data_IF_671654848081
#
_entry.id   IF_671654848081
#
_cell.length_a   1.000
_cell.length_b   1.000
_cell.length_c   1.000
_cell.angle_alpha   90.00
_cell.angle_beta   90.00
_cell.angle_gamma   90.00
#
_symmetry.space_group_name_H-M   'P 1'
#
loop_
_entity.id
_entity.type
_entity.pdbx_description
1 polymer ?
#
# COMPACT_ATOMS: atom_id res chain seq x y z
N UNK A 1 -19.07 -43.63 0.27
CA UNK A 1 -19.05 -41.80 0.69
C UNK A 1 -18.31 -41.01 -0.21
N UNK A 2 -18.44 -40.26 -1.29
CA UNK A 2 -18.04 -39.82 -2.25
C UNK A 2 -16.73 -38.89 -1.60
N UNK A 3 -15.40 -38.91 -1.26
CA UNK A 3 -14.42 -38.20 -0.97
C UNK A 3 -14.46 -37.17 -1.32
N UNK A 4 -14.72 -36.10 -0.07
CA UNK A 4 -14.28 -34.41 -1.12
C UNK A 4 -13.09 -34.00 -1.48
N UNK A 5 -12.22 -34.93 -1.94
CA UNK A 5 -10.98 -34.95 -2.65
C UNK A 5 -11.50 -34.81 -4.31
N UNK A 6 -12.70 -34.77 -4.75
CA UNK A 6 -13.58 -34.87 -6.09
C UNK A 6 -13.49 -33.53 -6.74
N UNK A 7 -13.51 -32.44 -6.32
CA UNK A 7 -13.85 -30.60 -6.81
C UNK A 7 -12.78 -30.36 -6.46
N UNK A 8 -12.30 -29.33 -7.51
CA UNK A 8 -11.03 -28.42 -7.35
C UNK A 8 -12.34 -27.01 -6.68
N UNK A 9 -12.91 -26.75 -6.82
CA UNK A 9 -13.96 -25.93 -6.03
C UNK A 9 -13.99 -25.47 -4.93
N UNK A 10 -14.02 -26.86 -4.37
CA UNK A 10 -14.11 -27.15 -2.48
C UNK A 10 -12.82 -27.15 -1.87
N UNK A 11 -11.64 -27.28 -3.11
CA UNK A 11 -10.87 -27.96 -2.05
C UNK A 11 -10.08 -26.23 -2.38
N UNK A 12 -10.21 -25.14 -3.39
CA UNK A 12 -9.73 -24.35 -2.96
C UNK A 12 -10.60 -23.07 -2.00
N UNK A 13 -11.37 -23.46 -1.98
CA UNK A 13 -12.34 -22.62 -1.07
C UNK A 13 -12.00 -22.70 0.53
N UNK A 14 -11.79 -24.21 0.71
CA UNK A 14 -11.30 -24.86 2.17
C UNK A 14 -9.86 -24.27 2.61
N UNK A 15 -8.98 -24.25 1.60
CA UNK A 15 -7.76 -23.99 1.68
C UNK A 15 -7.67 -22.14 1.69
N UNK A 16 -8.58 -21.32 1.09
CA UNK A 16 -8.72 -19.81 1.04
C UNK A 16 -8.87 -19.75 2.42
N UNK A 17 -9.86 -20.50 2.86
CA UNK A 17 -10.71 -20.49 4.08
C UNK A 17 -9.55 -20.61 5.60
N UNK A 18 -8.80 -21.19 5.15
CA UNK A 18 -8.22 -22.16 6.35
C UNK A 18 -6.62 -20.96 6.87
N UNK A 19 -6.65 -20.53 5.09
CA UNK A 19 -5.66 -19.64 5.77
C UNK A 19 -5.84 -17.91 5.87
N UNK A 20 -7.01 -18.05 5.89
CA UNK A 20 -7.72 -16.59 6.48
C UNK A 20 -7.55 -16.45 7.64
N UNK A 21 -7.19 -15.41 8.59
CA UNK A 21 -6.94 -15.24 9.97
C UNK A 21 -8.44 -14.97 9.96
N UNK A 22 -9.10 -14.45 9.09
CA UNK A 22 -10.64 -13.69 9.49
C UNK A 22 -11.41 -14.55 8.57
N UNK A 23 -12.84 -14.50 8.80
CA UNK A 23 -13.98 -14.91 8.11
C UNK A 23 -13.83 -14.23 6.91
N UNK A 24 -14.09 -14.92 5.12
CA UNK A 24 -14.22 -14.58 4.10
C UNK A 24 -15.48 -14.11 3.64
N UNK A 25 -16.00 -13.37 2.85
CA UNK A 25 -17.34 -13.23 2.08
C UNK A 25 -17.35 -13.92 0.63
N UNK A 26 -18.28 -13.86 0.19
CA UNK A 26 -18.69 -14.99 -1.24
C UNK A 26 -17.29 -14.11 -2.40
N UNK A 27 -17.28 -12.75 -2.02
CA UNK A 27 -16.46 -12.33 -3.29
C UNK A 27 -15.39 -12.31 -2.91
N UNK A 28 -14.51 -12.13 -1.77
CA UNK A 28 -13.36 -12.29 -1.22
C UNK A 28 -13.27 -13.89 -1.84
N UNK A 29 -13.44 -14.73 -1.65
CA UNK A 29 -13.37 -16.02 -1.80
C UNK A 29 -13.40 -16.36 -3.29
N UNK A 30 -14.49 -15.71 -4.23
CA UNK A 30 -14.42 -15.65 -5.98
C UNK A 30 -12.89 -14.40 -5.99
N UNK A 31 -13.02 -13.99 -5.66
CA UNK A 31 -11.24 -13.16 -6.10
C UNK A 31 -9.98 -14.17 -5.30
N UNK A 32 -9.82 -15.05 -4.67
CA UNK A 32 -8.71 -15.41 -4.08
C UNK A 32 -8.66 -16.72 -4.92
N UNK A 33 -9.94 -17.52 -5.26
CA UNK A 33 -10.03 -18.69 -5.83
C UNK A 33 -9.93 -18.35 -7.33
N UNK A 34 -10.20 -17.35 -8.03
CA UNK A 34 -10.10 -17.55 -8.92
C UNK A 34 -11.74 -17.92 -9.78
N UNK A 35 -12.77 -18.12 -8.83
CA UNK A 35 -14.08 -19.06 -9.36
C UNK A 35 -15.18 -17.89 -9.38
N UNK A 36 -15.46 -18.29 -9.89
CA UNK A 36 -17.14 -17.42 -10.32
C UNK A 36 -18.23 -17.58 -9.46
N UNK A 37 -18.44 -16.19 -8.40
CA UNK A 37 -19.35 -16.05 -7.52
C UNK A 37 -20.33 -16.99 -7.44
N UNK A 38 -20.77 -17.33 -8.24
CA UNK A 38 -22.01 -18.33 -8.63
C UNK A 38 -21.64 -19.76 -7.88
N UNK A 39 -20.32 -19.92 -8.29
CA UNK A 39 -19.75 -21.21 -8.47
C UNK A 39 -19.38 -21.66 -6.43
N UNK A 40 -18.50 -20.36 -6.33
CA UNK A 40 -18.22 -20.04 -4.63
C UNK A 40 -19.71 -20.52 -3.89
N UNK A 41 -20.88 -19.82 -4.03
CA UNK A 41 -21.84 -20.20 -3.44
C UNK A 41 -22.75 -21.18 -3.27
N UNK A 42 -22.41 -21.67 -4.23
CA UNK A 42 -23.03 -23.19 -4.44
C UNK A 42 -22.02 -24.62 -3.58
N UNK A 43 -20.64 -23.90 -3.94
CA UNK A 43 -19.69 -24.84 -2.94
C UNK A 43 -19.51 -24.73 -1.74
N UNK A 44 -19.70 -23.52 -1.09
CA UNK A 44 -19.78 -23.29 0.08
C UNK A 44 -21.41 -23.72 0.89
N UNK A 45 -22.59 -23.65 0.05
CA UNK A 45 -23.55 -24.73 0.69
C UNK A 45 -22.94 -26.06 0.71
N UNK A 46 -22.62 -26.54 -0.06
CA UNK A 46 -22.25 -27.70 0.04
C UNK A 46 -20.96 -28.42 0.89
N UNK A 47 -20.03 -27.47 1.13
CA UNK A 47 -19.00 -27.20 2.44
C UNK A 47 -20.02 -27.14 3.57
N UNK A 48 -20.84 -25.72 3.80
CA UNK A 48 -21.45 -26.15 4.81
C UNK A 48 -22.19 -27.24 5.17
N UNK A 49 -23.60 -27.61 4.65
CA UNK A 49 -24.18 -29.25 4.67
C UNK A 49 -22.96 -30.34 5.02
N UNK A 50 -21.92 -30.29 4.91
CA UNK A 50 -20.91 -31.23 5.08
C UNK A 50 -20.17 -30.79 6.43
N UNK A 51 -20.64 -29.98 7.13
CA UNK A 51 -19.90 -29.29 8.01
C UNK A 51 -18.60 -29.04 8.18
N UNK A 52 -18.16 -28.45 7.35
CA UNK A 52 -16.63 -27.50 7.16
C UNK A 52 -16.74 -26.56 6.94
N UNK A 53 -17.56 -25.71 6.63
CA UNK A 53 -17.70 -24.49 7.07
C UNK A 53 -18.61 -24.07 7.83
N UNK A 54 -19.01 -22.96 7.88
CA UNK A 54 -19.78 -22.00 8.74
C UNK A 54 -19.64 -20.41 8.53
N UNK A 55 -21.17 -20.08 8.43
CA UNK A 55 -21.56 -18.68 8.35
C UNK A 55 -21.00 -17.67 9.72
N UNK A 56 -20.02 -16.72 9.72
CA UNK A 56 -19.89 -16.34 10.77
C UNK A 56 -20.72 -15.05 11.05
N UNK A 57 -20.40 -14.31 11.80
CA UNK A 57 -21.24 -13.29 12.59
C UNK A 57 -20.55 -12.28 11.81
N UNK A 58 -21.43 -11.39 10.79
CA UNK A 58 -20.19 -9.93 9.92
C UNK A 58 -19.76 -9.45 11.48
N UNK A 59 -18.42 -9.08 11.51
CA UNK A 59 -18.14 -8.16 12.74
C UNK A 59 -18.38 -7.00 12.36
N UNK A 60 -19.36 -6.10 13.38
CA UNK A 60 -18.78 -4.73 13.30
C UNK A 60 -19.92 -4.46 12.25
N UNK A 61 -20.96 -4.13 11.96
CA UNK A 61 -22.28 -3.43 11.41
C UNK A 61 -23.23 -3.03 12.66
N UNK A 62 -22.93 -2.13 12.89
CA UNK A 62 -23.68 -1.69 14.13
C UNK A 62 -25.49 -1.44 13.62
N UNK A 63 -25.58 -1.15 12.55
CA UNK A 63 -26.89 -1.03 12.00
C UNK A 63 -27.37 -2.29 10.70
N UNK A 64 -28.41 -2.94 11.28
CA UNK A 64 -29.02 -4.29 10.54
C UNK A 64 -28.87 -4.23 9.59
N UNK A 65 -27.95 -3.82 8.57
CA UNK A 65 -27.93 -3.63 6.99
C UNK A 65 -27.28 -5.13 6.59
N UNK A 66 -27.92 -5.75 5.88
CA UNK A 66 -27.54 -7.35 5.10
C UNK A 66 -26.83 -7.27 4.50
N UNK A 67 -25.08 -6.91 5.48
CA UNK A 67 -23.80 -7.52 4.75
C UNK A 67 -24.01 -9.01 4.18
N UNK A 68 -23.39 -9.60 3.33
CA UNK A 68 -23.45 -10.62 2.91
C UNK A 68 -22.59 -11.57 3.56
N UNK A 69 -23.01 -12.48 4.20
CA UNK A 69 -22.41 -13.55 4.96
C UNK A 69 -21.06 -14.03 4.77
N UNK A 70 -20.46 -13.78 5.89
CA UNK A 70 -18.69 -13.89 6.15
C UNK A 70 -18.53 -15.89 6.87
N UNK A 71 -17.61 -16.10 5.90
CA UNK A 71 -17.69 -17.77 6.25
C UNK A 71 -16.35 -18.18 6.54
N UNK A 72 -16.41 -19.34 7.70
CA UNK A 72 -14.99 -19.50 8.32
C UNK A 72 -15.07 -21.18 8.37
N UNK A 73 -13.99 -21.47 8.64
CA UNK A 73 -13.64 -23.32 8.78
C UNK A 73 -14.01 -23.19 10.08
N UNK A 74 -15.04 -24.65 10.12
CA UNK A 74 -15.27 -25.37 11.48
C UNK A 74 -14.39 -26.14 11.99
N UNK A 75 -14.14 -26.81 11.21
CA UNK A 75 -12.81 -28.23 11.16
C UNK A 75 -12.66 -28.45 9.69
N UNK A 76 -11.03 -29.13 9.66
CA UNK A 76 -10.53 -29.54 8.99
C UNK A 76 -9.38 -30.91 9.35
N UNK A 77 -9.41 -31.90 8.77
CA UNK A 77 -8.40 -32.75 9.23
C UNK A 77 -7.07 -32.54 8.01
N UNK A 78 -5.84 -32.65 8.83
CA UNK A 78 -4.92 -32.17 8.35
C UNK A 78 -4.21 -33.02 6.93
N UNK A 79 -4.39 -34.67 6.84
CA UNK A 79 -4.46 -35.05 5.55
C UNK A 79 -5.09 -34.63 4.93
N UNK A 80 -6.06 -34.11 4.64
CA UNK A 80 -7.39 -34.07 3.92
C UNK A 80 -6.57 -32.21 3.13
N UNK A 81 -6.01 -31.58 4.05
CA UNK A 81 -5.44 -30.53 3.17
C UNK A 81 -4.42 -30.96 2.52
N UNK A 82 -3.23 -31.75 2.64
CA UNK A 82 -2.11 -32.26 1.60
C UNK A 82 -3.09 -32.62 0.25
N UNK A 83 -4.24 -33.86 0.67
CA UNK A 83 -4.63 -34.23 -0.87
C UNK A 83 -5.50 -33.27 -1.53
N UNK A 84 -5.92 -32.16 -0.84
CA UNK A 84 -6.41 -31.03 -1.79
C UNK A 84 -5.51 -29.99 -1.86
N UNK A 85 -4.25 -30.01 -2.03
CA UNK A 85 -2.86 -29.20 -2.57
C UNK A 85 -2.30 -30.16 -3.28
N UNK A 86 -2.91 -31.20 -3.16
CA UNK A 86 -1.90 -32.48 -4.30
C UNK A 86 -3.15 -32.45 -5.98
N UNK A 87 -4.05 -32.18 -5.47
CA UNK A 87 -5.40 -31.90 -6.33
C UNK A 87 -5.48 -30.93 -7.05
N UNK A 88 -4.99 -29.88 -6.16
CA UNK A 88 -5.16 -28.28 -7.31
C UNK A 88 -3.95 -28.11 -7.54
N UNK A 89 -2.62 -28.97 -7.57
CA UNK A 89 -1.32 -28.83 -8.12
C UNK A 89 -1.64 -29.47 -9.42
N UNK A 90 -2.32 -30.56 -9.37
CA UNK A 90 -2.39 -31.57 -10.61
C UNK A 90 -2.96 -30.99 -11.74
N UNK A 91 -4.53 -30.18 -10.98
CA UNK A 91 -5.59 -29.97 -11.94
C UNK A 91 -5.51 -28.39 -12.53
N UNK A 92 -4.63 -27.83 -11.99
CA UNK A 92 -4.79 -26.27 -12.55
C UNK A 92 -2.96 -25.79 -12.84
N UNK A 93 -2.50 -25.84 -13.28
CA UNK A 93 -0.74 -25.41 -12.99
C UNK A 93 -0.91 -23.95 -12.98
N UNK A 94 -1.89 -23.67 -14.24
CA UNK A 94 -1.78 -22.12 -14.21
C UNK A 94 -2.24 -21.20 -12.78
N UNK A 95 -3.07 -21.97 -12.32
CA UNK A 95 -3.88 -21.46 -10.64
C UNK A 95 -3.29 -21.42 -10.31
N UNK A 96 -1.85 -21.90 -9.64
CA UNK A 96 -1.40 -22.78 -8.46
C UNK A 96 -1.07 -21.61 -7.19
N UNK A 97 -1.33 -20.47 -7.55
CA UNK A 97 -1.75 -19.78 -6.48
C UNK A 97 -2.74 -20.04 -5.17
N UNK A 98 -3.89 -20.84 -5.16
CA UNK A 98 -4.56 -21.42 -4.41
C UNK A 98 -3.72 -22.45 -3.69
N UNK A 99 -2.75 -22.83 -4.15
CA UNK A 99 -1.80 -23.98 -3.34
C UNK A 99 -0.79 -23.47 -2.50
N UNK A 100 -0.06 -22.23 -3.57
CA UNK A 100 0.81 -21.17 -2.93
C UNK A 100 -0.04 -20.59 -1.65
N UNK A 101 -0.84 -20.14 -1.51
CA UNK A 101 -1.55 -19.64 -0.54
C UNK A 101 -1.79 -20.69 0.68
N UNK A 102 -2.17 -21.81 0.10
CA UNK A 102 -2.31 -23.03 1.01
C UNK A 102 -0.63 -23.03 1.95
N UNK A 103 -0.06 -23.07 0.96
CA UNK A 103 1.23 -23.47 1.68
C UNK A 103 1.84 -22.46 2.58
N UNK A 104 1.47 -21.11 2.52
CA UNK A 104 1.74 -20.28 3.31
C UNK A 104 1.55 -19.98 4.33
N UNK A 105 0.57 -21.17 5.00
CA UNK A 105 0.11 -21.50 6.21
C UNK A 105 1.26 -22.03 6.63
N UNK A 106 2.18 -23.07 6.02
CA UNK A 106 2.69 -24.08 6.98
C UNK A 106 4.01 -24.18 6.48
N UNK A 107 4.62 -25.19 5.58
CA UNK A 107 6.18 -24.58 5.03
C UNK A 107 6.47 -24.24 4.01
N UNK A 108 5.95 -23.50 3.83
CA UNK A 108 5.96 -22.26 1.95
C UNK A 108 7.41 -22.18 2.29
N UNK A 109 7.94 -22.04 0.92
CA UNK A 109 9.21 -21.44 0.72
C UNK A 109 8.84 -19.79 0.25
N UNK A 110 9.80 -19.06 0.39
CA UNK A 110 10.05 -18.12 -0.66
C UNK A 110 9.95 -17.68 -1.79
N UNK A 111 9.87 -19.31 -2.39
CA UNK A 111 9.01 -19.04 -4.25
C UNK A 111 8.00 -18.77 -4.11
N UNK A 112 6.92 -19.54 -3.14
CA UNK A 112 5.95 -19.82 -2.70
C UNK A 112 5.39 -18.52 -2.64
N UNK A 113 6.33 -17.77 -1.60
CA UNK A 113 5.20 -16.38 -1.46
C UNK A 113 5.34 -15.43 -2.89
N UNK A 114 6.75 -14.89 -3.52
CA UNK A 114 6.74 -14.96 -4.74
C UNK A 114 5.65 -15.33 -5.73
N UNK A 115 5.34 -16.26 -5.76
CA UNK A 115 3.91 -16.71 -6.70
C UNK A 115 2.73 -15.87 -6.25
N UNK A 116 2.68 -15.85 -4.85
CA UNK A 116 1.54 -15.19 -4.72
C UNK A 116 1.58 -13.31 -4.95
N UNK A 117 2.92 -13.28 -4.27
CA UNK A 117 2.93 -11.76 -4.94
C UNK A 117 2.87 -11.48 -5.60
N UNK A 118 3.34 -11.77 -7.26
CA UNK A 118 3.28 -11.82 -8.51
C UNK A 118 1.79 -11.74 -9.18
N UNK A 119 1.41 -12.89 -7.85
CA UNK A 119 -0.76 -13.14 -8.64
C UNK A 119 -1.58 -11.22 -7.95
N UNK A 120 -1.10 -11.56 -6.88
CA UNK A 120 -1.56 -9.87 -6.00
C UNK A 120 -1.22 -8.78 -6.94
N UNK A 121 0.26 -8.56 -7.29
CA UNK A 121 0.08 -7.66 -8.37
C UNK A 121 -0.27 -7.47 -9.95
N UNK A 122 -0.71 -8.77 -10.68
CA UNK A 122 -1.63 -8.71 -11.56
C UNK A 122 -3.08 -8.35 -11.47
N UNK A 123 -3.95 -8.72 -10.25
CA UNK A 123 -4.90 -8.46 -10.25
C UNK A 123 -4.83 -7.27 -9.46
N UNK A 124 -3.80 -6.27 -8.68
CA UNK A 124 -4.24 -5.50 -8.07
C UNK A 124 -4.51 -4.35 -9.59
N UNK A 125 -3.98 -4.84 -10.62
CA UNK A 125 -4.04 -3.66 -12.03
C UNK A 125 -6.01 -3.45 -11.97
N UNK A 126 -7.08 -4.31 -11.95
CA UNK A 126 -7.86 -4.56 -12.06
C UNK A 126 -9.05 -3.97 -10.56
N UNK A 127 -8.26 -3.76 -9.82
CA UNK A 127 -8.91 -3.16 -8.54
C UNK A 127 -9.84 -4.07 -7.89
N UNK A 128 -9.29 -5.39 -7.48
CA UNK A 128 -10.26 -5.96 -7.12
C UNK A 128 -10.09 -6.44 -5.20
N UNK A 129 -10.97 -5.74 -4.45
CA UNK A 129 -10.63 -5.42 -3.02
C UNK A 129 -10.17 -6.68 -2.14
N UNK A 130 -10.65 -7.95 -2.97
CA UNK A 130 -10.14 -9.19 -2.34
C UNK A 130 -8.73 -9.58 -2.38
N UNK A 131 -8.09 -9.24 -3.21
CA UNK A 131 -6.75 -9.26 -3.47
C UNK A 131 -6.24 -8.88 -2.05
N UNK A 132 -6.11 -7.69 -1.31
CA UNK A 132 -6.07 -6.89 0.08
C UNK A 132 -6.16 -8.23 1.06
N UNK A 133 -6.77 -8.69 1.01
CA UNK A 133 -7.04 -10.66 2.18
C UNK A 133 -5.58 -10.94 1.81
N UNK A 134 -5.22 -11.28 0.29
CA UNK A 134 -3.78 -11.84 0.51
C UNK A 134 -2.51 -11.18 0.77
N UNK A 135 -2.37 -9.76 1.08
CA UNK A 135 -1.46 -9.31 1.53
C UNK A 135 -0.95 -9.30 2.48
N UNK A 136 -2.29 -9.88 3.68
CA UNK A 136 -2.03 -9.84 5.39
C UNK A 136 -1.26 -11.28 5.61
N UNK A 137 -1.62 -11.99 4.19
CA UNK A 137 -1.30 -13.78 4.45
C UNK A 137 0.35 -13.32 4.10
N UNK A 138 0.33 -12.96 3.20
CA UNK A 138 1.86 -12.91 2.67
C UNK A 138 2.84 -11.87 3.55
N UNK A 139 2.33 -10.92 4.21
CA UNK A 139 2.85 -10.27 5.20
C UNK A 139 3.10 -10.84 6.55
N UNK A 140 2.10 -11.95 6.94
CA UNK A 140 2.11 -12.48 8.47
C UNK A 140 3.29 -13.58 7.77
N UNK A 141 3.51 -14.77 6.48
CA UNK A 141 4.16 -15.35 6.14
C UNK A 141 5.68 -14.84 6.28
N UNK A 142 5.90 -13.82 5.86
CA UNK A 142 7.41 -12.93 5.71
C UNK A 142 7.53 -13.02 6.89
N UNK A 143 6.76 -12.05 8.24
CA UNK A 143 6.97 -12.21 9.64
C UNK A 143 7.57 -13.56 10.20
N UNK A 144 6.79 -14.42 9.99
CA UNK A 144 7.32 -16.17 10.24
C UNK A 144 8.56 -16.12 9.82
N UNK A 145 8.35 -16.31 8.79
CA UNK A 145 9.65 -16.84 7.64
C UNK A 145 10.93 -15.72 8.25
N UNK A 146 11.13 -14.99 8.33
CA UNK A 146 11.94 -13.84 8.84
C UNK A 146 12.74 -14.02 10.51
N UNK A 147 11.62 -14.60 11.22
CA UNK A 147 11.83 -14.96 12.23
C UNK A 147 12.50 -16.31 12.67
N UNK A 148 12.07 -17.48 11.83
CA UNK A 148 11.95 -18.50 11.53
C UNK A 148 13.81 -18.86 11.30
N UNK A 149 13.93 -18.13 10.12
CA UNK A 149 15.48 -18.19 9.35
C UNK A 149 16.53 -16.98 9.91
N UNK A 150 16.02 -16.57 10.80
CA UNK A 150 16.96 -15.23 11.01
C UNK A 150 18.32 -15.42 11.22
N UNK A 151 18.63 -16.35 11.78
CA UNK A 151 20.51 -17.07 12.39
C UNK A 151 21.07 -18.04 10.69
N UNK A 152 19.72 -18.63 9.95
CA UNK A 152 20.33 -19.86 9.10
C UNK A 152 19.60 -19.03 7.85
N UNK A 153 19.27 -17.93 6.99
CA UNK A 153 18.61 -17.88 6.18
C UNK A 153 19.49 -17.79 4.96
N UNK A 154 21.38 -17.89 5.59
CA UNK A 154 21.92 -18.50 4.43
C UNK A 154 22.18 -17.28 3.13
N UNK A 155 21.71 -17.70 1.73
CA UNK A 155 21.97 -17.37 0.50
C UNK A 155 20.38 -16.80 -0.12
N UNK A 156 19.49 -17.23 0.79
CA UNK A 156 17.85 -16.77 0.54
C UNK A 156 17.76 -15.39 1.64
N UNK A 157 18.79 -14.61 1.98
CA UNK A 157 18.71 -13.60 2.96
C UNK A 157 18.16 -12.92 1.84
N UNK A 158 19.01 -12.19 0.68
CA UNK A 158 18.57 -11.19 -0.13
C UNK A 158 17.44 -11.64 -0.51
N UNK A 159 16.79 -12.66 -1.11
CA UNK A 159 15.41 -12.91 -1.80
C UNK A 159 14.52 -12.58 -0.42
N UNK A 160 14.75 -12.73 0.76
CA UNK A 160 13.83 -12.24 1.32
C UNK A 160 13.62 -10.76 1.59
N UNK A 161 14.74 -10.08 1.40
CA UNK A 161 14.91 -8.36 1.60
C UNK A 161 14.08 -7.79 0.53
N UNK A 162 14.34 -8.56 -0.42
CA UNK A 162 13.78 -7.85 -2.15
C UNK A 162 12.24 -8.13 -2.08
N UNK A 163 11.70 -9.19 -1.23
CA UNK A 163 10.25 -9.46 -1.23
C UNK A 163 9.57 -8.84 0.14
N UNK A 164 10.37 -8.55 1.03
CA UNK A 164 9.86 -7.42 1.78
C UNK A 164 9.89 -5.72 1.23
N UNK A 165 10.42 -5.52 0.83
CA UNK A 165 10.89 -3.95 -0.21
C UNK A 165 9.57 -3.72 -1.07
N UNK A 166 9.28 -5.22 -1.91
CA UNK A 166 7.91 -5.19 -2.98
C UNK A 166 7.01 -5.66 -2.41
N UNK A 167 6.71 -5.93 -1.18
CA UNK A 167 5.19 -6.10 -0.04
C UNK A 167 4.75 -4.65 0.34
N UNK A 168 5.90 -4.36 0.59
CA UNK A 168 6.09 -2.91 1.60
C UNK A 168 5.52 -1.57 0.29
N UNK A 169 6.10 -1.69 -0.57
CA UNK A 169 5.16 -0.64 -2.34
C UNK A 169 4.08 -1.34 -1.86
N UNK A 170 3.77 -2.32 -2.16
CA UNK A 170 2.08 -2.79 -2.49
C UNK A 170 1.72 -2.08 -1.41
N UNK A 171 1.97 -2.32 0.00
CA UNK A 171 1.01 -1.59 0.89
C UNK A 171 0.95 -0.30 0.88
N UNK A 172 1.91 0.54 0.53
CA UNK A 172 1.85 1.83 0.09
C UNK A 172 0.92 2.41 -0.66
N UNK A 173 0.79 1.61 -1.41
CA UNK A 173 -0.45 1.94 -2.92
C UNK A 173 -1.68 1.61 -2.08
N UNK A 174 -1.81 0.55 -1.55
CA UNK A 174 -3.31 0.12 -0.90
C UNK A 174 -3.83 0.65 0.38
N UNK A 175 -2.19 1.40 1.21
CA UNK A 175 -2.95 1.54 2.67
C UNK A 175 -3.69 0.85 3.73
N UNK A 176 -3.68 -0.81 3.34
CA UNK A 176 -4.26 -1.60 3.81
C UNK A 176 -2.60 -2.32 4.57
N UNK A 177 -2.58 -2.54 5.62
CA UNK A 177 -1.31 -3.06 6.13
C UNK A 177 -0.20 -2.38 6.01
N UNK A 178 -0.14 -1.16 6.38
CA UNK A 178 0.54 -0.57 6.17
C UNK A 178 1.61 -0.38 7.34
N UNK A 179 0.85 -0.42 8.90
CA UNK A 179 1.95 -0.24 10.04
C UNK A 179 1.98 -1.88 10.34
N UNK A 180 1.88 -2.99 9.84
CA UNK A 180 2.22 -4.58 9.75
C UNK A 180 3.38 -4.59 8.59
N UNK A 181 3.43 -3.99 7.68
CA UNK A 181 4.20 -3.87 6.76
C UNK A 181 5.58 -3.28 7.13
N UNK A 182 5.14 -2.30 7.87
CA UNK A 182 6.72 -1.27 8.73
C UNK A 182 7.14 -2.42 9.68
N UNK A 183 6.79 -3.28 10.31
CA UNK A 183 6.97 -4.00 11.13
C UNK A 183 8.43 -5.39 9.94
N UNK A 184 8.44 -5.57 9.24
CA UNK A 184 9.23 -6.27 8.20
C UNK A 184 10.43 -5.44 8.33
N UNK A 185 10.17 -4.01 8.07
CA UNK A 185 11.71 -3.72 8.14
C UNK A 185 12.92 -4.06 9.21
N UNK A 186 12.62 -3.89 10.14
CA UNK A 186 13.59 -4.35 11.16
C UNK A 186 13.99 -5.71 11.30
N UNK A 187 13.35 -6.76 10.83
CA UNK A 187 13.35 -8.11 10.92
C UNK A 187 14.01 -7.80 9.80
N UNK A 188 13.91 -7.76 8.21
CA UNK A 188 14.71 -7.87 7.33
C UNK A 188 16.22 -7.22 7.35
N UNK A 189 16.27 -6.35 8.10
CA UNK A 189 17.07 -6.00 8.40
C UNK A 189 17.93 -6.51 9.14
N UNK A 190 17.89 -7.09 10.07
CA UNK A 190 18.46 -8.41 11.11
C UNK A 190 19.09 -9.54 10.47
N UNK A 191 17.55 -9.83 9.90
CA UNK A 191 18.05 -11.06 8.67
C UNK A 191 19.80 -11.25 7.67
N UNK A 192 19.26 -9.93 6.62
CA UNK A 192 20.53 -9.53 6.29
C UNK A 192 21.83 -9.30 6.77
N UNK A 193 21.71 -8.57 8.31
CA UNK A 193 22.82 -8.36 8.79
C UNK A 193 23.54 -9.88 8.94
N UNK A 194 22.74 -10.67 9.76
CA UNK A 194 23.05 -12.05 10.11
C UNK A 194 23.91 -12.66 9.46
N UNK A 195 23.18 -12.59 8.10
CA UNK A 195 23.15 -13.67 7.11
C UNK A 195 24.39 -13.10 5.85
N UNK A 196 25.05 -11.56 6.04
CA UNK A 196 26.11 -11.17 5.18
C UNK A 196 25.19 -10.93 4.40
N UNK A 197 24.34 -10.95 4.06
CA UNK A 197 23.70 -10.04 2.99
C UNK A 197 23.47 -8.58 3.12
N UNK A 198 24.28 -7.46 4.00
CA UNK A 198 24.66 -6.74 4.25
C UNK A 198 24.22 -5.29 3.10
N UNK A 199 24.85 -5.69 1.70
CA UNK A 199 24.30 -4.97 0.66
C UNK A 199 22.88 -4.70 0.86
N UNK A 200 21.48 -5.10 1.35
CA UNK A 200 20.30 -4.54 1.34
C UNK A 200 20.27 -4.13 2.36
N UNK A 201 20.98 -3.90 3.52
CA UNK A 201 20.60 -3.25 4.52
C UNK A 201 20.45 -1.38 4.29
N UNK A 202 21.32 -0.84 3.42
CA UNK A 202 21.01 0.47 3.42
C UNK A 202 19.75 0.38 2.87
N UNK A 203 19.49 -0.27 1.87
CA UNK A 203 17.64 -0.50 0.99
C UNK A 203 16.98 -0.54 1.75
N UNK A 204 16.76 -1.46 2.62
CA UNK A 204 15.83 -1.30 3.42
C UNK A 204 15.30 -0.42 4.82
N UNK A 205 16.42 0.44 4.70
CA UNK A 205 16.70 1.04 5.78
C UNK A 205 16.04 2.53 5.74
N UNK A 206 16.25 2.87 3.83
CA UNK A 206 16.13 4.32 3.24
C UNK A 206 14.45 3.93 3.04
N UNK A 207 14.32 2.84 2.59
CA UNK A 207 13.03 2.19 2.00
C UNK A 207 11.63 2.11 3.27
N UNK A 208 12.37 2.18 4.70
CA UNK A 208 11.48 2.15 5.45
C UNK A 208 11.28 3.38 6.26
N UNK A 209 12.55 4.51 6.23
CA UNK A 209 12.10 6.02 6.34
C UNK A 209 10.95 6.31 5.19
N UNK A 210 10.82 6.21 4.38
CA UNK A 210 9.90 6.27 2.77
C UNK A 210 8.07 5.86 3.17
N UNK A 211 8.31 4.40 3.86
CA UNK A 211 7.23 3.92 4.30
C UNK A 211 6.87 4.82 5.39
N UNK A 212 7.61 5.71 6.50
CA UNK A 212 6.53 6.28 7.34
C UNK A 212 6.78 7.11 6.90
N UNK A 213 6.67 8.32 5.86
CA UNK A 213 5.79 8.96 5.05
C UNK A 213 4.28 8.75 5.26
N UNK A 214 3.73 7.53 4.93
CA UNK A 214 2.46 7.19 4.90
C UNK A 214 1.67 6.43 6.32
N UNK A 215 2.42 6.17 6.71
CA UNK A 215 2.24 5.14 8.16
C UNK A 215 2.01 6.15 9.08
N UNK A 216 2.63 7.48 9.63
CA UNK A 216 2.76 8.12 10.17
C UNK A 216 3.14 7.51 11.65
N UNK A 217 4.26 6.68 11.56
CA UNK A 217 5.06 5.81 12.64
C UNK A 217 6.24 6.65 13.06
N UNK A 218 6.64 6.74 14.14
CA UNK A 218 8.13 7.45 14.51
C UNK A 218 8.80 7.14 14.04
N UNK A 219 9.89 7.82 13.08
CA UNK A 219 10.92 7.60 12.59
C UNK A 219 12.09 7.61 13.61
N UNK A 220 12.70 6.38 13.48
CA UNK A 220 13.91 6.69 14.29
C UNK A 220 15.06 6.79 13.53
N UNK A 221 15.25 8.65 13.53
CA UNK A 221 15.93 9.35 12.84
C UNK A 221 17.35 9.28 13.48
N UNK A 222 18.20 7.96 13.85
CA UNK A 222 19.39 8.29 14.18
C UNK A 222 20.15 8.35 13.39
N UNK A 223 21.40 10.03 13.37
CA UNK A 223 21.94 10.26 12.07
C UNK A 223 22.67 9.05 11.47
N UNK A 224 22.70 7.99 12.20
CA UNK A 224 23.80 6.93 11.60
C UNK A 224 23.29 6.06 10.34
N UNK A 225 21.93 6.65 10.24
CA UNK A 225 21.40 6.16 8.60
C UNK A 225 21.57 6.89 7.42
N UNK A 226 21.53 7.96 7.66
CA UNK A 226 21.58 9.51 6.59
C UNK A 226 22.25 8.50 5.30
N UNK A 227 23.29 8.12 6.25
CA UNK A 227 24.57 7.83 4.42
C UNK A 227 24.30 6.41 4.26
N UNK A 228 22.71 6.20 3.96
CA UNK A 228 22.69 4.79 3.41
C UNK A 228 22.90 4.19 1.98
N UNK A 229 22.97 5.14 0.84
CA UNK A 229 22.89 4.98 -0.31
C UNK A 229 24.54 5.26 -0.58
N UNK A 230 25.28 6.26 0.48
CA UNK A 230 26.91 6.05 0.36
C UNK A 230 27.47 4.79 0.30
N UNK A 231 26.79 4.08 1.24
CA UNK A 231 27.15 2.57 1.88
C UNK A 231 26.86 1.64 0.46
N UNK A 232 25.78 1.71 -0.17
CA UNK A 232 25.67 1.24 -1.77
C UNK A 232 26.42 1.23 -2.90
N UNK A 233 27.41 2.24 -2.68
CA UNK A 233 28.44 2.53 -3.97
C UNK A 233 29.93 1.14 -3.51
N UNK A 234 29.68 0.85 -2.38
CA UNK A 234 30.78 0.00 -2.55
C UNK A 234 30.83 -1.53 -2.86
N UNK A 235 29.59 -1.75 -3.47
CA UNK A 235 28.96 -2.61 -4.14
C UNK A 235 28.94 -2.87 -5.56
N UNK A 236 30.21 -3.55 -6.13
CA UNK A 236 30.23 -3.33 -7.66
C UNK A 236 29.27 -3.82 -8.28
N UNK A 237 28.42 -4.97 -8.03
CA UNK A 237 27.25 -5.94 -8.64
C UNK A 237 26.69 -4.58 -9.33
N UNK A 238 26.21 -4.73 -10.75
CA UNK A 238 25.64 -4.04 -11.80
C UNK A 238 23.90 -3.98 -10.95
N UNK A 239 23.72 -4.74 -10.88
CA UNK A 239 22.41 -4.89 -10.21
C UNK A 239 22.15 -3.56 -8.90
N UNK A 240 22.97 -3.90 -8.57
CA UNK A 240 23.43 -2.56 -7.16
C UNK A 240 23.69 -1.27 -7.62
N UNK A 241 24.83 -1.22 -8.85
CA UNK A 241 24.73 -0.01 -9.29
C UNK A 241 23.81 0.75 -10.15
N UNK A 242 22.59 0.24 -10.61
CA UNK A 242 21.51 0.20 -11.21
C UNK A 242 20.56 0.81 -10.51
N UNK A 243 20.28 0.72 -8.88
CA UNK A 243 19.36 1.15 -7.85
C UNK A 243 19.61 2.27 -7.29
N UNK A 244 21.37 2.41 -7.16
CA UNK A 244 21.49 3.60 -6.28
C UNK A 244 20.88 4.54 -6.48
N UNK A 245 20.86 5.49 -8.18
CA UNK A 245 19.97 6.52 -7.80
C UNK A 245 18.52 6.40 -7.48
N UNK A 246 17.80 5.72 -7.51
CA UNK A 246 16.56 5.38 -6.40
C UNK A 246 16.76 5.44 -5.30
N UNK A 247 17.54 4.64 -4.61
CA UNK A 247 17.69 5.19 -3.23
C UNK A 247 18.67 6.30 -2.38
N UNK A 248 19.44 6.92 -3.48
CA UNK A 248 19.93 7.80 -3.45
C UNK A 248 18.85 9.13 -3.90
N UNK A 249 17.95 9.03 -4.68
CA UNK A 249 17.38 10.12 -4.84
C UNK A 249 16.03 10.18 -3.44
N UNK A 250 15.48 9.10 -3.01
CA UNK A 250 14.70 8.64 -2.07
C UNK A 250 15.30 9.37 -0.50
N UNK A 251 16.33 8.72 -0.29
CA UNK A 251 17.30 9.24 0.77
C UNK A 251 17.19 11.54 0.68
N UNK A 252 18.13 11.69 -0.31
CA UNK A 252 17.76 12.87 -0.89
C UNK A 252 16.30 13.96 -0.34
N UNK A 253 15.74 12.87 -0.90
CA UNK A 253 14.02 13.75 -0.90
C UNK A 253 13.82 13.61 1.11
N UNK A 254 13.84 12.71 1.68
CA UNK A 254 13.81 13.02 2.66
C UNK A 254 14.67 13.60 3.75
N UNK A 255 15.84 13.80 3.64
CA UNK A 255 16.73 14.93 4.06
C UNK A 255 16.14 16.30 3.66
N UNK A 256 15.49 16.71 2.43
CA UNK A 256 15.51 18.01 1.79
C UNK A 256 15.89 18.38 0.60
N UNK A 257 16.69 17.47 -0.14
CA UNK A 257 17.97 17.50 -0.81
C UNK A 257 17.42 17.65 -2.25
N UNK A 258 16.30 18.62 -2.72
CA UNK A 258 15.60 18.36 -3.36
C UNK A 258 16.00 18.02 -4.85
N UNK A 259 17.06 19.24 -5.16
CA UNK A 259 17.92 19.46 -6.34
C UNK A 259 18.63 17.96 -6.42
N UNK A 260 18.71 17.34 -5.98
CA UNK A 260 20.33 16.01 -5.68
C UNK A 260 19.29 15.03 -6.14
N UNK A 261 17.76 15.07 -5.48
CA UNK A 261 16.71 14.31 -5.65
C UNK A 261 16.86 13.85 -7.26
N UNK A 262 16.25 15.51 -7.92
CA UNK A 262 16.14 15.73 -9.19
C UNK A 262 17.30 15.52 -10.56
N UNK A 263 18.84 15.29 -9.60
CA UNK A 263 19.43 14.67 -10.68
C UNK A 263 19.80 13.05 -10.08
N UNK A 264 19.48 12.94 -9.05
CA UNK A 264 19.06 11.04 -9.32
C UNK A 264 17.85 10.63 -10.09
N UNK A 265 16.97 11.78 -10.31
CA UNK A 265 15.96 10.74 -11.21
C UNK A 265 16.03 10.77 -12.56
N UNK A 266 17.22 11.94 -13.34
CA UNK A 266 17.61 11.88 -14.64
C UNK A 266 18.32 11.13 -14.92
N UNK A 267 19.36 10.61 -13.90
CA UNK A 267 20.10 9.46 -14.12
C UNK A 267 19.71 7.89 -13.56
N UNK A 268 18.25 7.87 -13.28
CA UNK A 268 17.84 6.82 -13.20
C UNK A 268 17.98 5.79 -14.62
N UNK A 269 18.28 4.32 -13.90
CA UNK A 269 18.42 3.44 -15.51
C UNK A 269 16.83 3.22 -16.48
N UNK A 270 16.86 3.02 -17.45
CA UNK A 270 15.87 2.54 -18.83
C UNK A 270 14.96 1.38 -17.32
N UNK A 271 13.80 1.99 -17.38
CA UNK A 271 12.80 0.74 -16.55
C UNK A 271 12.47 -0.66 -16.84
N UNK A 272 14.12 -1.68 -16.84
CA UNK A 272 13.55 -2.95 -17.35
C UNK A 272 13.56 -3.74 -16.24
N UNK A 273 13.66 -2.98 -14.91
CA UNK A 273 13.58 -4.17 -13.37
C UNK A 273 12.25 -3.95 -13.21
N UNK A 274 11.83 -5.78 -12.86
CA UNK A 274 10.26 -5.78 -12.61
C UNK A 274 9.48 -5.02 -11.26
N UNK A 275 10.40 -4.67 -10.20
CA UNK A 275 9.87 -3.95 -9.46
C UNK A 275 9.96 -2.23 -9.55
N UNK A 276 10.21 -1.93 -10.39
CA UNK A 276 10.43 -0.59 -11.46
C UNK A 276 9.02 -0.55 -12.41
N UNK A 277 8.60 -1.34 -12.77
CA UNK A 277 7.49 -1.32 -13.87
C UNK A 277 6.17 -1.53 -13.28
N UNK A 278 5.82 -1.98 -12.15
CA UNK A 278 4.84 -2.13 -11.40
C UNK A 278 4.37 -1.53 -10.47
N UNK A 279 5.07 -0.53 -9.79
CA UNK A 279 4.51 0.33 -8.47
C UNK A 279 4.76 1.65 -8.50
N UNK A 280 3.66 2.11 -7.92
CA UNK A 280 4.14 3.69 -7.81
C UNK A 280 5.74 3.93 -7.34
N UNK A 281 6.25 4.14 -8.48
CA UNK A 281 7.94 4.57 -8.38
C UNK A 281 8.18 5.28 -7.43
N UNK A 282 8.72 5.29 -5.93
CA UNK A 282 9.06 5.70 -5.18
C UNK A 282 10.08 6.67 -6.03
N UNK A 283 10.90 7.24 -6.55
CA UNK A 283 11.60 8.15 -7.11
C UNK A 283 11.44 9.03 -8.21
N UNK A 284 10.21 8.67 -8.84
CA UNK A 284 9.15 9.56 -9.59
C UNK A 284 8.22 10.63 -8.67
N UNK A 285 7.59 10.04 -7.67
CA UNK A 285 7.01 10.57 -6.89
C UNK A 285 8.17 11.30 -5.65
N UNK A 286 8.74 10.96 -5.33
CA UNK A 286 9.81 12.05 -4.55
C UNK A 286 10.58 13.13 -5.69
N UNK A 287 10.76 12.95 -6.88
CA UNK A 287 10.58 13.94 -7.60
C UNK A 287 9.81 14.78 -8.28
N UNK A 288 9.13 14.36 -8.36
CA UNK A 288 7.54 15.12 -8.49
C UNK A 288 7.35 16.33 -7.55
N UNK A 289 7.53 15.43 -6.10
CA UNK A 289 7.32 16.55 -5.03
C UNK A 289 8.19 17.53 -4.77
N UNK A 290 9.58 17.20 -5.09
CA UNK A 290 10.41 18.00 -4.87
C UNK A 290 10.92 18.63 -6.12
N UNK A 291 10.09 18.76 -7.33
CA UNK A 291 10.07 19.85 -8.21
C UNK A 291 8.79 20.60 -8.44
N UNK A 292 7.99 20.51 -7.25
CA UNK A 292 6.89 21.05 -6.71
C UNK A 292 7.70 22.58 -5.81
N UNK A 293 8.07 21.69 -4.39
CA UNK A 293 8.46 23.02 -3.65
C UNK A 293 10.15 23.37 -4.36
N UNK A 294 10.23 22.99 -4.93
CA UNK A 294 11.48 24.25 -5.71
C UNK A 294 10.27 25.18 -6.70
N UNK A 295 9.34 24.98 -6.79
CA UNK A 295 8.53 25.80 -8.18
C UNK A 295 8.56 25.41 -9.25
N UNK A 296 9.29 24.26 -9.68
CA UNK A 296 9.37 24.04 -10.83
C UNK A 296 8.60 23.29 -11.07
N UNK A 297 7.37 24.11 -11.93
CA UNK A 297 6.38 23.36 -11.98
C UNK A 297 6.01 22.64 -13.39
N UNK A 298 6.38 23.16 -14.21
CA UNK A 298 6.74 22.26 -15.65
C UNK A 298 7.67 20.92 -15.49
N UNK A 299 8.15 21.09 -14.52
CA UNK A 299 9.28 19.56 -14.40
C UNK A 299 8.23 18.99 -13.81
N UNK A 300 8.12 19.33 -12.48
CA UNK A 300 7.14 18.07 -11.85
C UNK A 300 5.68 17.46 -12.55
N UNK A 301 4.79 18.69 -13.89
CA UNK A 301 3.93 18.20 -14.66
C UNK A 301 4.48 17.23 -15.66
N UNK A 302 6.10 17.57 -16.29
CA UNK A 302 6.49 16.24 -17.14
C UNK A 302 6.59 14.89 -16.30
N UNK A 303 6.91 15.22 -15.04
CA UNK A 303 7.47 13.76 -14.65
C UNK A 303 6.17 13.27 -14.11
N UNK A 304 5.14 13.75 -13.67
CA UNK A 304 4.12 12.88 -13.13
C UNK A 304 2.87 12.92 -14.13
N UNK A 305 3.25 13.12 -15.50
CA UNK A 305 2.16 12.47 -17.15
C UNK A 305 3.17 11.76 -17.49
N UNK A 306 4.78 11.63 -17.49
CA UNK A 306 4.96 10.31 -18.00
C UNK A 306 4.86 9.49 -16.85
N UNK A 307 4.92 9.46 -15.76
CA UNK A 307 4.79 7.94 -15.08
C UNK A 307 3.21 7.50 -15.15
N UNK A 308 2.08 8.61 -15.43
CA UNK A 308 0.70 8.56 -15.62
C UNK A 308 0.75 7.49 -16.89
N UNK A 309 0.83 8.15 -18.23
CA UNK A 309 1.48 7.27 -19.74
C UNK A 309 1.84 6.24 -19.05
N UNK A 310 3.01 5.78 -18.35
CA UNK A 310 3.99 4.55 -18.50
C UNK A 310 2.97 3.43 -17.71
N UNK A 311 2.04 4.16 -17.00
CA UNK A 311 1.08 3.06 -16.10
C UNK A 311 -0.04 2.58 -16.60
N UNK A 312 -0.69 3.31 -17.58
CA UNK A 312 -2.05 3.67 -18.48
C UNK A 312 -1.14 2.36 -19.79
N UNK A 313 0.05 2.44 -20.01
CA UNK A 313 0.27 1.82 -21.13
C UNK A 313 0.20 0.35 -20.75
N UNK A 314 0.83 0.14 -19.65
CA UNK A 314 0.82 -1.09 -18.50
C UNK A 314 -0.29 -1.43 -18.05
N UNK A 315 -1.54 -1.12 -18.52
CA UNK A 315 -2.65 -1.14 -17.50
C UNK A 315 -3.11 -1.14 -16.25
N UNK A 316 -2.33 -0.20 -15.53
CA UNK A 316 -2.57 -0.48 -14.54
C UNK A 316 -3.22 0.90 -13.75
N UNK A 317 -4.24 0.92 -14.18
CA UNK A 317 -5.62 2.06 -13.75
C UNK A 317 -5.68 2.86 -12.22
N UNK A 318 -5.21 1.94 -11.49
CA UNK A 318 -4.78 2.30 -10.22
C UNK A 318 -3.91 3.72 -10.15
N UNK A 319 -2.64 2.95 -10.48
CA UNK A 319 -1.31 3.87 -10.33
C UNK A 319 -1.70 4.90 -11.20
N UNK A 320 -2.50 5.28 -12.42
CA UNK A 320 -2.53 6.47 -13.33
C UNK A 320 -3.16 6.93 -12.56
N UNK A 321 -4.23 6.56 -11.87
CA UNK A 321 -5.18 7.45 -11.10
C UNK A 321 -4.77 8.10 -9.89
N UNK A 322 -3.80 7.66 -9.19
CA UNK A 322 -3.06 7.97 -8.04
C UNK A 322 -2.14 9.32 -8.55
N UNK A 323 -1.31 8.70 -9.84
CA UNK A 323 -0.80 9.81 -10.42
C UNK A 323 -1.46 11.25 -10.66
N UNK A 324 -3.12 11.06 -11.37
CA UNK A 324 -3.87 12.22 -11.34
C UNK A 324 -4.37 12.83 -10.01
N UNK A 325 -4.07 11.91 -8.87
CA UNK A 325 -4.67 12.35 -7.83
C UNK A 325 -3.20 13.47 -7.45
N UNK A 326 -2.35 13.38 -7.42
CA UNK A 326 -1.07 14.24 -7.53
C UNK A 326 -1.00 15.22 -8.07
N UNK A 327 -1.30 15.14 -9.64
CA UNK A 327 -1.89 16.11 -10.55
C UNK A 327 -2.85 17.48 -9.88
N UNK A 328 -3.61 16.74 -9.56
CA UNK A 328 -4.55 17.75 -8.97
C UNK A 328 -3.94 18.71 -7.70
N UNK A 329 -2.98 18.08 -6.89
CA UNK A 329 -2.51 19.02 -5.44
C UNK A 329 -1.63 20.01 -6.61
N UNK A 330 -0.62 19.12 -7.62
CA UNK A 330 -0.04 20.72 -8.60
C UNK A 330 -0.79 21.65 -9.13
N UNK A 331 -2.32 21.03 -9.66
CA UNK A 331 -2.78 21.86 -10.36
C UNK A 331 -2.54 23.38 -9.68
N UNK A 332 -3.57 23.11 -8.23
CA UNK A 332 -4.17 23.75 -7.07
C UNK A 332 -2.79 24.45 -6.76
N UNK A 333 -1.69 24.40 -6.80
CA UNK A 333 -0.59 24.85 -5.62
C UNK A 333 -0.36 26.09 -6.97
N UNK A 334 -0.34 25.30 -8.37
CA UNK A 334 0.15 26.73 -9.74
C UNK A 334 -1.40 27.86 -9.57
N UNK A 335 -2.14 27.92 -9.13
CA UNK A 335 -3.70 28.08 -9.01
C UNK A 335 -4.69 27.89 -10.63
N UNK A 336 -4.15 26.89 -11.46
CA UNK A 336 -5.29 25.94 -12.36
C UNK A 336 -6.18 25.53 -11.88
N UNK A 337 -6.87 26.38 -10.88
CA UNK A 337 -8.16 25.75 -10.81
C UNK A 337 -9.54 25.15 -11.55
N UNK A 338 -9.35 25.91 -12.60
CA UNK A 338 -10.94 25.31 -13.80
C UNK A 338 -9.88 23.54 -14.78
N UNK A 339 -8.35 23.30 -14.27
CA UNK A 339 -7.79 22.16 -14.30
C UNK A 339 -8.17 21.51 -13.51
N UNK A 340 -7.85 21.61 -12.53
CA UNK A 340 -7.80 20.90 -11.12
C UNK A 340 -9.18 20.53 -10.80
N UNK A 341 -10.42 21.32 -11.13
CA UNK A 341 -11.83 20.74 -10.83
C UNK A 341 -12.28 19.76 -11.60
N UNK A 342 -11.66 19.68 -13.08
CA UNK A 342 -11.66 18.13 -13.99
C UNK A 342 -11.30 17.05 -13.74
N UNK A 343 -10.15 17.34 -13.06
CA UNK A 343 -9.22 16.01 -12.61
C UNK A 343 -9.99 15.51 -11.40
N UNK A 344 -10.29 16.47 -10.44
CA UNK A 344 -11.13 15.98 -9.13
C UNK A 344 -12.29 15.30 -9.05
N UNK A 345 -13.22 15.85 -10.13
CA UNK A 345 -14.62 15.28 -10.69
C UNK A 345 -13.98 14.18 -10.86
N UNK A 346 -13.17 13.79 -12.26
CA UNK A 346 -12.86 12.70 -13.13
C UNK A 346 -12.68 11.36 -12.00
N UNK A 347 -11.57 12.03 -10.46
CA UNK A 347 -11.45 11.17 -9.74
C UNK A 347 -12.44 10.43 -8.98
N UNK A 348 -13.14 11.49 -8.20
CA UNK A 348 -14.56 11.16 -7.56
C UNK A 348 -15.41 9.92 -8.03
N UNK A 349 -15.74 10.33 -9.77
CA UNK A 349 -16.88 9.91 -10.03
C UNK A 349 -16.27 8.08 -10.36
N UNK A 350 -14.97 8.10 -10.79
CA UNK A 350 -14.56 6.54 -11.16
C UNK A 350 -13.46 5.99 -10.25
N UNK A 351 -13.74 6.40 -9.40
CA UNK A 351 -12.87 5.51 -7.78
C UNK A 351 -13.58 5.90 -6.70
N UNK A 352 -15.36 4.81 -6.63
CA UNK A 352 -15.78 5.37 -5.68
C UNK A 352 -14.79 4.53 -4.01
N UNK A 353 -15.39 5.42 -2.98
CA UNK A 353 -14.47 5.52 -1.68
C UNK A 353 -14.37 4.09 -1.20
N UNK A 354 -15.17 3.04 -1.35
CA UNK A 354 -15.35 1.48 -1.09
C UNK A 354 -14.49 0.67 -2.28
N UNK A 355 -13.65 1.22 -3.02
CA UNK A 355 -12.35 0.44 -4.48
C UNK A 355 -11.44 0.80 -3.76
N UNK A 356 -10.94 2.12 -3.69
CA UNK A 356 -9.98 2.29 -3.03
C UNK A 356 -9.41 3.86 -2.21
N UNK A 357 -9.77 3.50 -0.84
CA UNK A 357 -9.81 4.79 0.13
C UNK A 357 -8.43 5.69 -0.33
N UNK A 358 -7.16 5.78 -0.37
CA UNK A 358 -6.16 6.40 -1.00
C UNK A 358 -6.36 7.30 -2.04
N UNK A 359 -7.09 7.46 -3.25
CA UNK A 359 -7.41 8.28 -4.46
C UNK A 359 -8.27 8.59 -3.91
N UNK A 360 -9.79 7.97 -3.02
CA UNK A 360 -11.19 8.78 -3.09
C UNK A 360 -10.60 9.35 -1.77
N UNK A 361 -9.94 9.39 -0.58
CA UNK A 361 -9.53 11.08 0.23
C UNK A 361 -8.81 11.89 -0.34
N UNK A 362 -7.18 10.95 -1.41
CA UNK A 362 -6.58 12.15 -2.07
C UNK A 362 -7.90 13.35 -2.64
N UNK A 363 -8.97 12.72 -3.08
CA UNK A 363 -9.46 13.38 -4.37
C UNK A 363 -10.29 14.42 -4.02
N UNK A 364 -11.07 13.78 -2.39
CA UNK A 364 -11.76 14.79 -1.43
C UNK A 364 -10.96 15.42 -0.82
N UNK A 365 -9.62 15.71 -0.48
CA UNK A 365 -8.80 16.64 0.05
C UNK A 365 -8.15 17.87 -1.14
N UNK A 366 -8.30 17.30 -1.80
CA UNK A 366 -7.53 18.27 -3.20
C UNK A 366 -9.43 18.74 -3.16
N UNK A 367 -10.39 18.73 -3.68
CA UNK A 367 -11.64 18.84 -3.95
C UNK A 367 -11.67 20.30 -2.53
N UNK A 368 -11.37 19.83 -1.52
CA UNK A 368 -11.59 20.85 -0.33
C UNK A 368 -10.57 21.89 -0.22
N UNK A 369 -9.72 21.86 -0.65
CA UNK A 369 -8.22 22.91 -1.10
C UNK A 369 -8.82 23.31 -2.27
N UNK A 370 -9.56 23.29 -3.00
CA UNK A 370 -10.55 23.55 -3.88
C UNK A 370 -11.19 25.07 -3.73
N UNK A 371 -12.17 24.00 -3.08
CA UNK A 371 -13.24 25.17 -2.59
C UNK A 371 -12.69 26.25 -1.78
N UNK A 372 -11.62 26.16 -1.05
CA UNK A 372 -10.91 27.23 -0.01
C UNK A 372 -10.48 27.82 -0.99
N UNK A 373 -9.17 27.29 -2.19
CA UNK A 373 -8.88 28.84 -3.10
C UNK A 373 -9.86 29.66 -3.94
N UNK A 374 -11.01 28.83 -4.18
CA UNK A 374 -12.23 29.43 -5.23
C UNK A 374 -12.68 30.28 -3.86
N UNK A 375 -12.67 30.95 -2.63
CA UNK A 375 -13.10 31.93 -1.61
C UNK A 375 -14.36 31.19 -1.02
N UNK A 376 -14.72 29.24 -1.11
CA UNK A 376 -15.65 28.87 -0.72
C UNK A 376 -15.58 27.93 0.13
N UNK A 377 -14.67 28.35 1.71
CA UNK A 377 -14.41 28.03 3.14
C UNK A 377 -15.37 26.78 3.78
N UNK A 378 -16.44 27.70 3.73
CA UNK A 378 -17.37 26.62 4.26
C UNK A 378 -17.61 25.27 3.82
N UNK A 379 -17.82 25.41 2.20
CA UNK A 379 -17.63 24.28 1.19
C UNK A 379 -16.64 22.99 1.51
N UNK A 380 -15.53 23.93 1.36
CA UNK A 380 -14.43 23.00 1.96
C UNK A 380 -14.49 22.54 3.58
N UNK A 381 -14.93 23.02 4.14
CA UNK A 381 -14.87 22.31 5.56
C UNK A 381 -15.95 21.77 5.82
N UNK A 382 -17.31 21.47 4.96
CA UNK A 382 -18.64 20.66 4.93
C UNK A 382 -17.41 19.07 4.03
N UNK A 383 -16.94 19.20 3.22
CA UNK A 383 -16.44 18.71 2.59
C UNK A 383 -15.48 17.47 3.35
N UNK A 384 -14.05 17.96 3.50
CA UNK A 384 -13.39 17.35 4.28
C UNK A 384 -14.11 16.71 5.96
N UNK A 385 -14.62 17.40 6.51
CA UNK A 385 -15.73 16.70 7.94
C UNK A 385 -16.45 15.54 7.19
N UNK A 386 -17.49 15.86 6.06
CA UNK A 386 -18.33 14.68 5.48
C UNK A 386 -17.72 13.19 5.82
N UNK A 387 -16.10 13.41 4.62
CA UNK A 387 -15.32 12.16 4.57
C UNK A 387 -15.00 12.02 5.40
N UNK A 388 -14.57 12.27 6.77
CA UNK A 388 -13.82 11.42 7.88
C UNK A 388 -15.28 11.07 8.34
N UNK A 389 -16.14 11.47 8.76
CA UNK A 389 -17.17 10.95 9.28
C UNK A 389 -17.99 9.30 8.83
N UNK A 390 -17.86 9.49 7.11
CA UNK A 390 -17.39 8.15 6.50
C UNK A 390 -17.15 7.20 6.85
N UNK A 391 -15.73 7.95 6.61
CA UNK A 391 -14.46 7.20 6.48
C UNK A 391 -14.16 6.22 7.97
N UNK A 392 -14.61 7.04 9.20
CA UNK A 392 -14.92 6.41 11.00
C UNK A 392 -15.72 5.80 10.72
N UNK A 393 -17.13 5.80 9.82
CA UNK A 393 -18.13 4.60 9.89
C UNK A 393 -18.05 3.35 9.42
N UNK A 394 -17.26 3.34 8.51
CA UNK A 394 -16.68 2.16 7.32
C UNK A 394 -15.35 1.89 8.19
N UNK A 395 -15.20 1.98 9.63
CA UNK A 395 -14.05 1.51 9.93
C UNK A 395 -13.10 2.20 8.89
N UNK A 396 -12.12 3.16 7.86
CA UNK A 396 -11.65 3.29 6.90
C UNK A 396 -10.36 3.73 7.68
N UNK A 397 -9.01 2.70 7.58
CA UNK A 397 -7.75 3.75 7.88
C UNK A 397 -7.56 4.60 7.47
N UNK A 398 -7.06 5.92 8.73
CA UNK A 398 -6.45 7.12 8.38
C UNK A 398 -5.43 7.37 7.43
N UNK A 399 -5.19 7.51 6.72
CA UNK A 399 -3.55 8.09 5.71
C UNK A 399 -2.96 9.95 7.15
N UNK A 400 -2.04 9.36 7.36
CA UNK A 400 -1.49 10.15 8.17
C UNK A 400 -0.66 11.12 6.78
N UNK A 401 -0.10 10.63 6.05
CA UNK A 401 0.04 11.35 4.82
C UNK A 401 -0.77 12.70 4.28
N UNK A 402 -0.34 13.67 4.62
CA UNK A 402 -1.46 14.73 4.07
C UNK A 402 -0.56 15.96 3.06
N UNK A 403 -1.12 16.54 2.14
CA UNK A 403 -0.32 17.57 1.39
C UNK A 403 -0.28 18.38 2.51
N UNK A 404 0.81 19.33 2.27
CA UNK A 404 0.89 21.08 2.78
C UNK A 404 -0.15 22.02 3.05
N UNK A 405 -1.15 21.65 1.63
CA UNK A 405 -2.05 22.46 1.68
C UNK A 405 -2.70 22.24 2.48
N UNK A 406 -3.34 21.01 2.70
CA UNK A 406 -4.08 20.80 3.32
C UNK A 406 -4.23 21.10 5.35
N UNK A 407 -2.56 21.37 5.49
CA UNK A 407 -2.59 21.83 6.88
C UNK A 407 -2.81 22.74 6.80
N UNK A 408 -2.30 23.83 6.21
CA UNK A 408 -3.00 25.16 5.60
C UNK A 408 -4.15 25.44 6.11
N UNK A 409 -5.19 24.35 4.75
CA UNK A 409 -6.44 24.46 5.33
C UNK A 409 -7.39 24.83 6.89
N UNK A 410 -6.48 23.41 7.12
CA UNK A 410 -7.25 23.27 8.18
C UNK A 410 -6.77 24.33 9.60
N UNK A 411 -5.33 24.67 9.85
CA UNK A 411 -5.05 25.98 10.09
C UNK A 411 -5.90 27.39 9.94
N UNK A 412 -6.07 27.58 8.93
CA UNK A 412 -7.53 28.39 8.09
C UNK A 412 -9.21 28.05 8.79
N UNK A 413 -9.24 27.00 9.05
CA UNK A 413 -10.42 26.77 9.71
C UNK A 413 -10.85 26.98 10.78
N UNK A 414 -9.50 26.33 11.84
CA UNK A 414 -9.16 26.92 12.93
C UNK A 414 -9.04 28.07 13.52
N UNK A 415 -8.71 29.00 12.41
CA UNK A 415 -8.81 30.86 12.75
C UNK A 415 -9.79 31.06 12.61
N UNK A 416 -10.79 30.35 11.46
CA UNK A 416 -12.23 30.93 11.72
C UNK A 416 -13.27 30.31 12.32
N UNK A 417 -12.92 29.66 13.57
CA UNK A 417 -13.72 29.20 14.51
C UNK A 417 -14.46 28.06 14.39
N UNK A 418 -13.95 27.37 12.88
CA UNK A 418 -14.67 25.87 12.79
C UNK A 418 -14.44 24.95 13.97
N UNK A 419 -15.37 24.36 14.10
CA UNK A 419 -15.40 22.93 14.88
C UNK A 419 -14.24 22.11 14.89
N UNK A 420 -13.48 21.25 15.32
CA UNK A 420 -12.10 20.13 14.98
C UNK A 420 -12.99 19.07 14.43
N UNK A 421 -12.39 19.00 13.00
CA UNK A 421 -12.58 17.78 12.43
C UNK A 421 -11.94 16.20 12.93
N UNK A 422 -13.04 15.39 13.68
CA UNK A 422 -12.06 14.28 13.55
C UNK A 422 -10.78 13.99 12.67
N UNK A 423 -9.28 13.32 13.38
CA UNK A 423 -8.37 12.34 12.66
C UNK A 423 -8.11 14.05 11.64
N UNK A 424 -8.34 15.68 11.55
CA UNK A 424 -7.67 15.81 11.06
C UNK A 424 -7.25 17.69 12.16
N UNK A 425 -7.39 17.38 13.71
CA UNK A 425 -6.87 18.11 14.29
C UNK A 425 -5.43 18.64 14.40
N UNK A 426 -5.45 20.51 14.10
CA UNK A 426 -4.49 21.15 13.67
C UNK A 426 -2.77 20.71 14.61
N UNK A 427 -3.10 20.32 15.65
CA UNK A 427 -2.20 20.23 16.69
C UNK A 427 -1.73 18.60 16.29
N UNK A 428 -2.69 17.63 16.39
CA UNK A 428 -2.24 16.10 16.28
C UNK A 428 -1.44 16.26 14.74
N UNK A 429 -2.20 16.99 13.84
CA UNK A 429 -1.28 17.32 12.24
C UNK A 429 -0.10 17.54 12.37
N UNK A 430 0.04 18.81 13.10
CA UNK A 430 1.32 19.52 13.28
C UNK A 430 2.49 18.01 13.82
N UNK A 431 1.99 17.86 14.84
CA UNK A 431 2.80 16.82 15.48
C UNK A 431 3.48 15.63 14.32
N UNK A 432 2.15 15.01 13.81
CA UNK A 432 2.46 13.94 12.70
C UNK A 432 3.41 14.58 11.65
N UNK A 433 3.46 15.69 11.67
CA UNK A 433 4.29 16.15 10.32
C UNK A 433 5.47 16.48 11.04
N UNK A 434 5.79 16.86 11.89
CA UNK A 434 7.06 16.73 12.95
C UNK A 434 8.12 15.83 13.11
N UNK A 435 6.79 14.46 13.00
CA UNK A 435 8.00 13.36 13.19
C UNK A 435 8.02 12.84 11.90
N UNK A 436 8.00 13.31 10.32
CA UNK A 436 7.88 13.17 9.54
C UNK A 436 10.05 13.36 9.01
N UNK A 437 10.49 12.22 8.46
CA UNK A 437 11.92 12.32 8.24
C UNK A 437 11.76 13.74 7.40
N UNK A 438 10.84 13.99 6.34
CA UNK A 438 10.48 14.93 5.02
C UNK A 438 11.01 16.42 5.80
N UNK A 439 11.71 17.20 5.76
CA UNK A 439 12.42 18.49 6.28
C UNK A 439 11.35 19.98 6.04
N UNK A 440 10.65 19.38 4.66
CA UNK A 440 9.50 20.25 4.19
C UNK A 440 8.22 20.36 4.68
N UNK A 441 7.91 18.56 4.97
CA UNK A 441 6.47 18.87 6.04
C UNK A 441 7.14 19.32 7.28
N UNK A 442 8.49 18.51 8.19
CA UNK A 442 8.17 19.57 9.20
C UNK A 442 8.39 21.35 9.42
N UNK A 443 8.96 21.76 8.19
CA UNK A 443 9.09 23.11 8.19
C UNK A 443 7.58 23.79 8.07
N UNK A 444 6.80 23.11 7.33
CA UNK A 444 5.24 24.05 7.06
C UNK A 444 4.47 23.28 8.67
N UNK A 445 4.84 22.27 8.98
CA UNK A 445 4.29 22.45 11.08
C UNK A 445 4.92 23.28 11.54
N UNK A 446 6.47 23.58 11.31
CA UNK A 446 6.79 24.74 12.44
C UNK A 446 6.59 25.82 12.16
N UNK A 447 6.11 26.47 10.92
CA UNK A 447 5.53 27.29 10.63
C UNK A 447 3.89 27.92 10.68
N UNK A 448 2.79 26.39 10.97
CA UNK A 448 1.80 26.69 11.45
C UNK A 448 1.58 26.96 12.54
N UNK A 449 2.72 26.46 13.21
CA UNK A 449 2.58 26.33 14.92
C UNK A 449 3.13 27.68 15.48
N UNK A 450 4.28 28.02 14.66
CA UNK A 450 4.45 29.37 14.75
C UNK A 450 3.45 30.71 15.05
N UNK A 451 2.68 30.43 13.61
CA UNK A 451 1.36 31.27 13.62
C UNK A 451 0.66 30.84 14.32
N UNK A 452 0.29 29.89 15.36
CA UNK A 452 -0.78 29.82 16.40
C UNK A 452 -0.48 30.79 17.97
N UNK A 453 1.14 30.85 18.29
CA UNK A 453 1.49 31.08 18.98
C UNK A 453 1.47 32.55 18.87
#
# INVERSE_FOLDING_TARGET
>A
MPTLSSSVPHASLLLALQLSARPLNERELAAITGLPEIRVRSALRELSLQKHVAAAPAEGSPDGGSGAPAWAITRIEPDLLEDMAETLCSACPDTGVPYHMGVLGGDATLEDCEIVVRFIDDRLKDNEPAVFACFEMVVQFLLRWGRAHMDDAGQKSWRYAELVLVVQSMCIFSHHYLQLATELSPLAYEVAARNNSERFMPMIWIFRQYLQLFSGGEPPLTDRFFHGSEKMRHFKEQDMQDRIPVFEGIENFLKGHFRETLQCYARRPAQDHWWYKRFFEPLSFCASQAAMYLREYPLATGIIESARQTAELAGERLVAMLWIAHLCFLLLRKGALDEAIVKIDYLLNCVPPEQNHKIASSAVRALAVYHHLSGRTDAAYRVLRNETLRAAARGVPHSPFLDPLVLDLLYVFEQRGYPPIPRYEVEATIETFLRQPNRQLRGTALRVHALRL
#
